data_IF_973561604547
#
_entry.id   IF_973561604547
#
_cell.length_a   1.000
_cell.length_b   1.000
_cell.length_c   1.000
_cell.angle_alpha   90.00
_cell.angle_beta   90.00
_cell.angle_gamma   90.00
#
_symmetry.space_group_name_H-M   'P 1'
#
loop_
_entity.id
_entity.type
_entity.pdbx_description
1 polymer ?
#
# COMPACT_ATOMS: atom_id res chain seq x y z
N UNK A 1 -5.77 -0.69 9.50
CA UNK A 1 -5.33 0.27 10.38
C UNK A 1 -5.48 1.46 10.15
N UNK A 2 -5.37 2.50 11.19
CA UNK A 2 -5.54 3.85 10.73
C UNK A 2 -4.65 4.42 10.68
N UNK A 3 -4.58 5.92 9.80
CA UNK A 3 -3.43 6.34 9.10
C UNK A 3 -3.05 7.24 9.89
N UNK A 4 -1.78 7.19 10.37
CA UNK A 4 -1.40 8.23 11.02
C UNK A 4 -0.46 9.24 10.08
N UNK A 5 -0.29 10.50 10.87
CA UNK A 5 0.68 11.52 9.92
C UNK A 5 1.93 11.06 10.28
N UNK A 6 2.84 11.95 8.89
CA UNK A 6 3.92 11.95 9.59
C UNK A 6 4.19 11.98 11.15
N UNK A 7 4.13 13.46 11.71
CA UNK A 7 3.93 13.49 13.09
C UNK A 7 3.82 12.64 13.85
N UNK A 8 2.61 11.70 13.76
CA UNK A 8 2.21 11.13 14.59
C UNK A 8 3.38 9.87 14.87
N UNK A 9 3.62 9.21 12.99
CA UNK A 9 4.85 8.39 13.03
C UNK A 9 6.30 8.79 13.43
N UNK A 10 6.19 10.51 13.55
CA UNK A 10 7.67 10.89 14.43
C UNK A 10 7.82 10.18 15.71
N UNK A 11 6.69 10.43 16.21
CA UNK A 11 6.51 10.29 17.79
C UNK A 11 6.13 9.28 18.28
N UNK A 12 6.16 8.16 17.38
CA UNK A 12 6.13 6.85 17.49
C UNK A 12 7.71 6.39 18.07
N UNK A 13 8.32 6.82 16.68
CA UNK A 13 10.05 6.61 16.99
C UNK A 13 10.35 7.09 17.85
N UNK A 14 9.92 7.88 18.48
CA UNK A 14 10.31 8.71 20.01
C UNK A 14 10.06 8.01 21.12
N UNK A 15 9.14 8.15 21.04
CA UNK A 15 8.43 6.64 22.23
C UNK A 15 8.90 5.02 22.10
N UNK A 16 10.00 5.07 21.15
CA UNK A 16 10.17 3.51 20.53
C UNK A 16 11.64 3.88 21.81
N UNK A 17 12.44 4.53 20.88
CA UNK A 17 13.67 5.12 21.46
C UNK A 17 13.68 5.58 23.22
N UNK A 18 13.41 6.47 23.25
CA UNK A 18 12.64 6.55 24.95
C UNK A 18 12.51 5.34 25.72
N UNK A 19 11.51 4.10 25.51
CA UNK A 19 11.56 2.87 25.53
C UNK A 19 12.66 2.13 25.79
N UNK A 20 13.72 2.60 25.47
CA UNK A 20 14.41 1.63 25.24
C UNK A 20 14.17 0.32 24.37
N UNK A 21 13.62 0.63 22.69
CA UNK A 21 13.41 -0.50 22.14
C UNK A 21 12.56 -1.21 22.09
N UNK A 22 11.97 -1.09 23.38
CA UNK A 22 10.30 -1.98 23.93
C UNK A 22 9.30 -1.53 23.45
N UNK A 23 8.65 -1.78 22.45
CA UNK A 23 7.55 -1.51 22.26
C UNK A 23 6.29 -1.65 22.82
N UNK A 24 6.09 -2.29 23.69
CA UNK A 24 4.97 -2.44 24.63
C UNK A 24 4.83 -1.30 25.70
N UNK A 25 6.23 -0.95 26.37
CA UNK A 25 6.91 0.46 27.31
C UNK A 25 6.52 1.79 25.98
N UNK A 26 7.03 1.14 24.73
CA UNK A 26 6.39 2.83 24.12
C UNK A 26 4.79 3.63 23.57
N UNK A 27 4.44 1.96 23.55
CA UNK A 27 3.01 2.31 23.59
C UNK A 27 2.05 2.84 25.20
N UNK A 28 2.76 2.93 26.21
CA UNK A 28 3.09 3.62 26.90
C UNK A 28 2.87 5.34 27.14
N UNK A 29 4.34 5.35 26.80
CA UNK A 29 5.42 6.12 26.74
C UNK A 29 4.58 7.41 25.67
N UNK A 30 4.61 6.66 24.81
CA UNK A 30 3.09 7.39 23.25
C UNK A 30 1.98 8.24 24.06
N UNK A 31 1.14 7.30 24.94
CA UNK A 31 -0.06 7.60 25.84
C UNK A 31 0.20 8.71 26.25
N UNK A 32 0.95 8.42 27.32
CA UNK A 32 1.56 9.62 28.24
C UNK A 32 1.68 11.11 27.64
N UNK A 33 3.00 11.01 26.64
CA UNK A 33 3.84 12.43 26.50
C UNK A 33 2.73 12.95 25.06
N UNK A 34 2.17 12.44 24.44
CA UNK A 34 1.66 12.66 23.00
C UNK A 34 0.15 13.89 23.33
N UNK A 35 -0.12 14.52 22.70
CA UNK A 35 -1.27 14.99 22.67
C UNK A 35 -2.34 14.27 21.57
N UNK A 36 -3.44 13.59 21.83
CA UNK A 36 -3.84 12.76 21.18
C UNK A 36 -5.22 13.78 20.76
N UNK A 37 -5.61 13.12 19.54
CA UNK A 37 -7.48 13.52 18.46
C UNK A 37 -8.24 12.86 18.73
N UNK A 38 -7.57 10.89 18.62
CA UNK A 38 -9.01 10.07 18.89
C UNK A 38 -8.50 8.61 18.87
N UNK A 39 -7.09 8.83 18.42
CA UNK A 39 -6.67 7.33 19.09
C UNK A 39 -5.17 7.15 19.51
N UNK A 40 -4.93 6.21 19.95
CA UNK A 40 -3.24 5.64 20.39
C UNK A 40 -2.67 4.20 19.59
N UNK A 41 -1.66 4.81 18.78
CA UNK A 41 -0.97 3.59 18.46
C UNK A 41 -0.64 2.36 19.58
N UNK A 42 -0.94 0.77 19.12
CA UNK A 42 -0.55 -0.21 19.76
C UNK A 42 1.20 -0.21 19.18
N UNK A 43 2.02 -1.49 19.87
CA UNK A 43 2.94 -2.41 20.10
C UNK A 43 3.57 -2.98 18.78
N UNK A 44 2.25 -3.33 18.18
CA UNK A 44 2.63 -3.69 16.43
C UNK A 44 2.60 -2.40 15.69
N UNK A 45 1.89 -1.47 15.73
CA UNK A 45 2.07 -0.40 14.56
C UNK A 45 3.29 0.57 14.75
N UNK A 46 3.43 0.38 16.52
CA UNK A 46 5.10 0.96 16.65
C UNK A 46 5.72 0.48 16.15
N UNK A 47 6.41 -0.71 16.00
CA UNK A 47 6.95 -1.65 15.60
C UNK A 47 7.28 -2.11 13.94
N UNK A 48 6.26 -1.75 13.47
CA UNK A 48 5.61 -1.43 11.48
C UNK A 48 6.36 -0.60 11.25
N UNK A 49 5.52 0.82 12.37
CA UNK A 49 6.45 2.34 12.10
C UNK A 49 7.90 2.05 11.82
N UNK A 50 8.71 1.74 12.93
CA UNK A 50 10.40 1.97 13.01
C UNK A 50 11.13 0.68 11.66
N UNK A 51 10.42 -0.24 11.79
CA UNK A 51 10.60 -1.60 10.50
C UNK A 51 10.51 -0.97 9.10
N UNK A 52 9.60 -0.15 8.95
CA UNK A 52 9.48 0.16 7.50
C UNK A 52 10.40 1.64 8.02
N UNK A 53 10.74 2.53 8.07
CA UNK A 53 11.26 3.69 8.52
C UNK A 53 13.26 3.37 8.19
N UNK A 54 13.57 1.97 8.62
CA UNK A 54 14.81 0.96 8.93
C UNK A 54 15.00 0.66 7.70
N UNK A 55 13.75 0.36 6.95
CA UNK A 55 14.13 -0.57 5.51
C UNK A 55 13.71 -0.04 4.17
N UNK A 56 13.04 1.23 4.63
CA UNK A 56 12.44 1.95 3.29
C UNK A 56 13.05 3.33 3.21
N UNK A 57 13.21 3.99 4.49
CA UNK A 57 13.41 5.37 5.10
C UNK A 57 11.98 6.14 4.75
N UNK A 58 11.00 5.59 4.54
CA UNK A 58 9.54 6.25 4.60
C UNK A 58 8.91 5.59 5.66
N UNK A 59 8.13 6.51 6.81
CA UNK A 59 7.34 6.91 7.38
C UNK A 59 5.62 6.73 6.83
N UNK A 60 5.36 7.00 5.97
CA UNK A 60 4.32 6.66 5.20
C UNK A 60 3.59 6.03 4.98
N UNK A 61 2.61 5.17 5.30
CA UNK A 61 2.17 3.70 4.51
C UNK A 61 2.13 4.09 2.93
N UNK A 62 2.84 2.88 2.02
CA UNK A 62 2.45 3.46 0.92
C UNK A 62 1.25 2.45 0.02
N UNK A 63 0.45 3.04 -0.05
CA UNK A 63 -0.98 2.02 -0.13
C UNK A 63 -0.78 1.91 -1.95
N UNK A 64 -0.31 2.86 -2.59
CA UNK A 64 -0.51 2.60 -4.26
C UNK A 64 -0.43 1.31 -4.97
N UNK A 65 0.38 0.07 -4.10
CA UNK A 65 0.11 -1.45 -4.99
C UNK A 65 -0.83 -2.26 -3.58
N UNK A 66 -1.06 -2.33 -2.90
CA UNK A 66 -2.33 -2.12 -1.90
C UNK A 66 -3.07 -3.07 -2.63
N UNK A 67 -2.67 -4.91 -2.83
CA UNK A 67 -3.59 -5.71 -3.52
C UNK A 67 -2.68 -7.18 -3.85
N UNK A 68 -3.33 -8.40 -3.66
CA UNK A 68 -2.45 -9.40 -4.78
C UNK A 68 -2.41 -8.96 -5.47
N UNK A 69 -0.65 -9.52 -6.12
CA UNK A 69 -0.26 -9.12 -7.30
C UNK A 69 -0.99 -10.09 -8.89
N UNK A 70 -2.13 -9.68 -9.42
CA UNK A 70 -2.82 -10.30 -10.20
C UNK A 70 -1.76 -10.87 -11.49
N UNK A 71 -1.88 -12.26 -10.81
CA UNK A 71 -0.61 -12.91 -12.29
C UNK A 71 -1.69 -12.62 -13.24
N UNK A 72 -1.61 -11.50 -14.05
CA UNK A 72 -1.93 -12.04 -15.32
C UNK A 72 -0.59 -12.03 -16.03
N UNK A 73 -0.68 -12.94 -16.67
CA UNK A 73 -0.24 -13.65 -18.12
C UNK A 73 0.87 -12.66 -18.54
N UNK A 74 1.63 -12.48 -18.49
CA UNK A 74 2.41 -11.84 -19.46
C UNK A 74 1.93 -12.02 -21.16
N UNK A 75 1.81 -13.07 -21.40
CA UNK A 75 0.77 -13.52 -22.48
C UNK A 75 -0.55 -12.64 -23.02
N UNK A 76 -0.94 -12.47 -22.29
CA UNK A 76 -2.66 -11.71 -22.42
C UNK A 76 -2.25 -10.17 -21.95
N UNK A 77 -1.33 -9.31 -21.29
CA UNK A 77 -0.59 -8.30 -21.73
C UNK A 77 -0.73 -7.70 -23.55
N UNK A 78 0.47 -9.04 -23.83
CA UNK A 78 0.62 -8.86 -25.45
C UNK A 78 -0.26 -9.34 -26.10
N UNK A 79 -1.28 -10.03 -25.94
CA UNK A 79 -2.37 -10.35 -27.12
C UNK A 79 -3.34 -9.10 -26.80
N UNK A 80 -3.66 -8.13 -25.80
CA UNK A 80 -4.58 -6.88 -25.79
C UNK A 80 -3.70 -5.98 -26.25
N UNK A 81 -2.69 -5.38 -26.30
CA UNK A 81 -2.10 -4.42 -26.84
C UNK A 81 -1.96 -4.87 -28.87
N UNK A 82 -1.84 -6.57 -28.65
CA UNK A 82 -1.30 -6.80 -30.77
C UNK A 82 -3.00 -6.51 -31.14
N UNK A 83 -3.91 -7.09 -30.67
CA UNK A 83 -5.24 -6.53 -30.85
C UNK A 83 -5.55 -4.95 -31.06
N UNK A 84 -5.12 -4.11 -30.22
CA UNK A 84 -5.96 -3.32 -30.07
C UNK A 84 -4.37 -2.40 -31.89
N UNK A 85 -3.69 -2.73 -31.55
CA UNK A 85 -2.17 -2.41 -32.61
C UNK A 85 -3.18 -2.90 -34.09
N UNK A 86 -3.36 -3.83 -34.20
CA UNK A 86 -4.30 -4.02 -35.63
C UNK A 86 -5.72 -3.22 -36.00
N UNK A 87 -6.50 -3.27 -34.81
CA UNK A 87 -7.26 -2.29 -35.07
C UNK A 87 -7.90 -1.09 -33.79
N UNK A 88 -7.22 -0.17 -33.69
CA UNK A 88 -7.57 0.72 -32.41
C UNK A 88 -8.87 1.06 -32.40
N UNK A 89 -10.13 0.31 -33.17
CA UNK A 89 -11.89 1.17 -33.27
C UNK A 89 -11.95 -0.19 -32.21
N UNK A 90 -11.14 -0.93 -31.80
CA UNK A 90 -12.20 -2.38 -31.44
C UNK A 90 -12.23 -1.47 -29.69
N UNK A 91 -13.67 -1.68 -29.21
CA UNK A 91 -14.32 -1.71 -27.83
C UNK A 91 -13.06 -3.19 -27.22
N UNK A 92 -13.36 -2.48 -25.68
CA UNK A 92 -12.79 -3.17 -24.63
C UNK A 92 -13.70 -4.17 -24.53
N UNK A 93 -14.71 -3.84 -24.58
CA UNK A 93 -15.51 -4.99 -24.49
C UNK A 93 -15.57 -6.13 -25.30
N UNK A 94 -15.47 -5.92 -26.69
CA UNK A 94 -15.29 -6.78 -27.56
C UNK A 94 -13.87 -7.33 -27.74
N UNK A 95 -12.62 -6.79 -27.17
CA UNK A 95 -11.37 -7.31 -27.16
C UNK A 95 -11.46 -8.58 -25.66
N UNK A 96 -12.26 -8.10 -24.09
CA UNK A 96 -12.30 -8.85 -23.60
C UNK A 96 -13.21 -10.25 -23.53
N UNK A 97 -14.07 -10.07 -24.76
CA UNK A 97 -14.99 -11.29 -25.15
C UNK A 97 -14.18 -11.77 -26.23
N UNK A 98 -13.61 -11.81 -27.07
CA UNK A 98 -12.31 -12.14 -27.79
C UNK A 98 -11.58 -12.93 -27.17
N UNK A 99 -10.71 -12.51 -26.44
CA UNK A 99 -9.39 -13.25 -25.45
C UNK A 99 -9.74 -13.66 -24.65
N UNK A 100 -11.10 -14.18 -23.67
CA UNK A 100 -12.06 -14.65 -22.66
C UNK A 100 -11.41 -13.94 -21.45
N UNK A 101 -10.94 -12.79 -21.40
CA UNK A 101 -10.66 -12.31 -20.33
C UNK A 101 -11.69 -11.20 -19.70
N UNK A 102 -11.32 -10.31 -18.73
CA UNK A 102 -12.64 -9.56 -17.58
C UNK A 102 -12.33 -8.17 -18.43
N UNK A 103 -13.05 -7.36 -18.69
CA UNK A 103 -13.15 -5.72 -19.10
C UNK A 103 -12.50 -5.35 -18.19
N UNK A 104 -12.42 -5.58 -16.89
CA UNK A 104 -11.58 -4.41 -16.15
C UNK A 104 -10.09 -4.82 -16.55
N UNK A 105 -9.54 -6.27 -16.83
CA UNK A 105 -7.81 -6.52 -17.15
C UNK A 105 -7.03 -5.96 -18.51
N UNK A 106 -8.28 -5.72 -19.37
CA UNK A 106 -8.28 -5.17 -20.67
C UNK A 106 -8.04 -3.31 -20.33
N UNK A 107 -9.35 -2.53 -19.76
CA UNK A 107 -9.02 -1.60 -19.39
C UNK A 107 -8.26 -0.92 -18.27
N UNK A 108 -7.18 -1.74 -17.64
CA UNK A 108 -6.03 -1.85 -16.83
C UNK A 108 -5.22 -1.69 -17.68
N UNK A 109 -4.97 -2.47 -18.50
CA UNK A 109 -4.07 -2.69 -19.23
C UNK A 109 -3.82 -1.21 -20.59
N UNK A 110 -4.35 -0.65 -20.87
CA UNK A 110 -4.81 0.47 -21.70
C UNK A 110 -4.23 1.49 -21.01
N UNK A 111 -4.92 1.72 -19.49
CA UNK A 111 -4.58 3.10 -18.61
C UNK A 111 -3.19 3.46 -18.52
#
# INVERSE_FOLDING_TARGET
MAEYTAREYTNMIIAYGTAGENANAAARVYAENFVIRERYPDNKTIMRCVQRAAETGNLLLHRRNAGAPEHIRVNDEERILRTFEENPQNSVRRVAEMLGLSRNVVHRILR
#
